data_IF_810267343242
#
_entry.id   IF_810267343242
#
_cell.length_a   1.000
_cell.length_b   1.000
_cell.length_c   1.000
_cell.angle_alpha   90.00
_cell.angle_beta   90.00
_cell.angle_gamma   90.00
#
_symmetry.space_group_name_H-M   'P 1'
#
loop_
_entity.id
_entity.type
_entity.pdbx_description
1 polymer ?
#
# COMPACT_ATOMS: atom_id res chain seq x y z
N UNK A 1 4.52 32.04 -20.93
CA UNK A 1 4.57 31.06 -20.64
C UNK A 1 5.06 30.28 -19.26
N UNK A 2 4.38 30.39 -18.21
CA UNK A 2 5.19 29.97 -16.94
C UNK A 2 5.61 28.49 -17.32
N UNK A 3 7.36 28.53 -16.90
CA UNK A 3 7.75 27.17 -17.05
C UNK A 3 7.05 26.23 -15.93
N UNK A 4 6.70 25.24 -15.80
CA UNK A 4 6.18 24.10 -14.75
C UNK A 4 7.42 24.18 -13.74
N UNK A 5 7.44 24.16 -12.72
CA UNK A 5 8.85 24.14 -11.94
C UNK A 5 9.25 22.60 -12.24
N UNK A 6 10.70 22.72 -11.79
CA UNK A 6 11.04 21.58 -12.03
C UNK A 6 10.85 20.43 -11.05
N UNK A 7 10.57 19.26 -10.99
CA UNK A 7 10.38 18.17 -10.22
C UNK A 7 11.58 18.56 -8.87
N UNK A 8 11.07 18.01 -7.61
CA UNK A 8 11.59 18.03 -6.49
C UNK A 8 12.51 16.84 -6.41
N UNK A 9 14.09 16.44 -5.90
CA UNK A 9 14.20 15.48 -6.17
C UNK A 9 14.43 14.97 -4.52
N UNK A 10 14.02 13.98 -4.49
CA UNK A 10 13.94 13.09 -3.53
C UNK A 10 14.73 11.37 -3.33
N UNK A 11 16.06 11.31 -1.80
CA UNK A 11 16.34 10.60 -1.98
C UNK A 11 15.45 9.51 -1.04
N UNK A 12 15.38 8.55 -1.07
CA UNK A 12 14.95 7.14 0.16
C UNK A 12 15.83 6.26 0.51
N UNK A 13 16.88 6.26 1.16
CA UNK A 13 17.55 4.97 1.38
C UNK A 13 17.04 3.89 1.98
N UNK A 14 17.02 2.56 1.65
CA UNK A 14 16.38 1.66 2.18
C UNK A 14 17.41 0.37 2.42
N UNK A 15 17.43 -0.45 3.90
CA UNK A 15 18.01 -1.39 3.78
C UNK A 15 17.86 -2.41 4.39
N UNK A 16 18.21 -3.91 4.38
CA UNK A 16 17.52 -4.78 5.02
C UNK A 16 17.13 -4.49 6.72
N UNK A 17 16.10 -4.69 6.88
CA UNK A 17 15.40 -4.45 8.27
C UNK A 17 14.43 -2.89 8.34
N UNK A 18 14.46 -2.54 6.92
CA UNK A 18 13.85 -0.72 7.05
C UNK A 18 12.31 -1.36 7.17
N UNK A 19 11.68 -0.44 7.71
CA UNK A 19 10.10 -0.88 7.97
C UNK A 19 9.27 -0.48 6.41
N UNK A 20 8.28 -1.37 5.97
CA UNK A 20 7.68 -1.43 5.01
C UNK A 20 7.06 -0.13 5.20
N UNK A 21 5.82 0.13 5.54
CA UNK A 21 5.01 1.26 5.92
C UNK A 21 5.64 2.75 5.87
N UNK A 22 6.58 2.90 6.19
CA UNK A 22 7.49 3.65 6.60
C UNK A 22 8.40 3.88 5.35
N UNK A 23 8.52 3.35 4.33
CA UNK A 23 9.20 3.32 3.18
C UNK A 23 8.19 3.32 2.19
N UNK A 24 6.63 2.82 1.86
CA UNK A 24 6.19 2.60 0.74
C UNK A 24 5.66 4.16 0.84
N UNK A 25 4.92 4.97 2.06
CA UNK A 25 3.81 5.75 2.00
C UNK A 25 4.72 7.06 1.65
N UNK A 26 5.86 7.22 2.35
CA UNK A 26 6.27 8.37 1.84
C UNK A 26 7.05 8.61 0.09
N UNK A 27 7.39 7.15 -0.39
CA UNK A 27 7.90 6.61 -1.63
C UNK A 27 6.39 7.30 -2.52
N UNK A 28 5.28 6.49 -2.33
CA UNK A 28 3.84 6.90 -3.07
C UNK A 28 3.31 7.93 -2.97
N UNK A 29 3.47 9.06 -2.14
CA UNK A 29 2.67 9.70 -1.56
C UNK A 29 3.45 11.45 -2.53
N UNK A 30 4.83 11.24 -1.67
CA UNK A 30 5.81 12.02 -3.06
C UNK A 30 5.45 12.15 -4.28
N UNK A 31 5.58 10.62 -5.22
CA UNK A 31 5.20 10.86 -6.42
C UNK A 31 4.21 11.00 -6.53
N UNK A 32 3.24 10.67 -6.02
CA UNK A 32 1.86 11.68 -6.46
C UNK A 32 2.17 13.68 -6.53
N UNK A 33 2.87 13.34 -5.62
CA UNK A 33 2.66 15.03 -5.57
C UNK A 33 3.44 15.58 -6.88
N UNK A 34 4.44 14.58 -7.41
CA UNK A 34 5.25 14.68 -8.66
C UNK A 34 6.53 15.07 -8.13
N UNK A 35 7.21 14.52 -7.08
CA UNK A 35 8.65 14.30 -6.64
C UNK A 35 9.32 13.47 -7.86
N UNK A 36 9.93 13.10 -8.21
CA UNK A 36 11.43 12.50 -8.64
C UNK A 36 11.73 11.66 -7.16
N UNK A 37 11.30 10.61 -6.88
CA UNK A 37 11.64 9.68 -5.75
C UNK A 37 12.82 8.62 -6.07
N UNK A 38 14.27 8.99 -5.55
CA UNK A 38 14.99 7.64 -5.96
C UNK A 38 15.24 6.76 -4.90
N UNK A 39 14.70 5.77 -4.95
CA UNK A 39 15.05 4.51 -3.97
C UNK A 39 16.09 3.92 -3.91
N UNK A 40 16.95 4.16 -3.07
CA UNK A 40 18.21 3.84 -2.96
C UNK A 40 18.61 2.94 -2.40
N UNK A 41 19.29 1.27 -2.77
CA UNK A 41 19.68 0.32 -1.43
C UNK A 41 21.24 1.15 -0.79
N UNK A 42 21.16 0.51 0.50
CA UNK A 42 21.84 1.29 1.60
C UNK A 42 23.25 -0.31 1.77
N UNK A 43 22.37 -1.08 0.89
CA UNK A 43 23.48 -2.52 0.76
C UNK A 43 24.39 -2.54 -0.21
N UNK A 44 24.78 -4.08 -0.42
CA UNK A 44 25.22 -4.03 -1.67
C UNK A 44 25.09 -4.32 -3.55
N UNK A 45 23.34 -4.60 -2.71
CA UNK A 45 22.49 -4.87 -4.02
C UNK A 45 21.22 -4.12 -4.17
N UNK A 46 20.84 -4.03 -5.14
CA UNK A 46 19.66 -3.36 -5.51
C UNK A 46 18.07 -4.06 -5.06
N UNK A 47 18.28 -5.54 -5.11
CA UNK A 47 17.50 -5.69 -4.44
C UNK A 47 17.30 -5.97 -3.09
N UNK A 48 16.32 -5.26 -1.77
CA UNK A 48 16.31 -5.22 -0.37
C UNK A 48 15.10 -6.22 0.30
N UNK A 49 15.40 -7.12 0.51
CA UNK A 49 14.56 -7.80 1.46
C UNK A 49 14.58 -6.92 2.90
N UNK A 50 13.42 -5.93 2.63
CA UNK A 50 13.06 -5.09 3.99
C UNK A 50 11.75 -5.61 4.81
N UNK A 51 11.37 -5.76 5.97
CA UNK A 51 10.91 -6.59 7.43
C UNK A 51 9.64 -6.97 6.76
N UNK A 52 9.11 -7.73 7.42
CA UNK A 52 8.16 -8.71 7.41
C UNK A 52 8.21 -9.56 6.17
N UNK A 53 9.01 -10.27 4.99
CA UNK A 53 9.66 -10.57 3.60
C UNK A 53 9.03 -9.66 2.64
N UNK A 54 8.75 -8.07 2.94
CA UNK A 54 8.28 -7.45 1.56
C UNK A 54 9.73 -6.96 0.94
N UNK A 55 9.65 -7.59 -0.67
CA UNK A 55 10.96 -7.36 -1.27
C UNK A 55 10.98 -6.12 -2.12
N UNK A 56 11.86 -5.11 -2.24
CA UNK A 56 11.83 -3.75 -3.13
C UNK A 56 13.11 -3.80 -4.19
N UNK A 57 12.96 -3.57 -5.48
CA UNK A 57 14.30 -3.49 -5.96
C UNK A 57 14.44 -2.02 -6.28
N UNK A 58 15.63 -1.65 -5.68
CA UNK A 58 16.07 0.12 -5.67
C UNK A 58 16.50 0.13 -6.78
N UNK A 59 16.09 1.59 -6.95
CA UNK A 59 16.86 1.84 -8.43
C UNK A 59 17.98 2.75 -8.34
N UNK A 60 19.12 2.39 -7.42
CA UNK A 60 20.34 2.81 -7.28
C UNK A 60 20.84 1.78 -5.99
N UNK A 61 22.23 2.19 -6.04
CA UNK A 61 22.68 2.03 -5.17
C UNK A 61 23.26 3.48 -3.81
N UNK A 62 23.00 3.43 -2.59
CA UNK A 62 23.49 4.87 -2.12
C UNK A 62 24.58 5.35 -2.21
N UNK A 63 25.26 4.35 -2.71
CA UNK A 63 27.22 5.45 -3.13
C UNK A 63 26.70 5.70 -4.42
N UNK A 64 25.97 5.36 -5.44
CA UNK A 64 26.34 6.04 -6.08
C UNK A 64 25.56 7.21 -6.27
N UNK A 65 24.20 7.41 -4.88
CA UNK A 65 23.91 8.42 -5.08
C UNK A 65 24.59 9.75 -4.45
N UNK A 66 25.32 9.62 -3.56
CA UNK A 66 26.70 10.36 -2.91
C UNK A 66 26.87 11.77 -3.45
N UNK A 67 27.12 11.72 -5.06
CA UNK A 67 27.39 13.63 -5.29
C UNK A 67 26.38 13.99 -5.77
N UNK A 68 25.00 13.82 -5.93
CA UNK A 68 24.00 14.58 -6.23
C UNK A 68 23.26 15.45 -4.90
N UNK A 69 22.96 16.12 -5.30
CA UNK A 69 21.99 16.87 -4.57
C UNK A 69 20.18 17.03 -4.53
N UNK A 70 19.98 16.84 -3.44
CA UNK A 70 18.55 16.70 -2.74
C UNK A 70 17.84 18.03 -2.26
N UNK A 71 16.27 17.81 -3.02
CA UNK A 71 15.56 18.58 -2.37
C UNK A 71 14.57 18.45 -1.01
N UNK A 72 15.38 17.06 -0.73
CA UNK A 72 14.67 15.86 0.65
C UNK A 72 15.54 14.81 0.71
N UNK A 73 15.57 13.98 2.05
CA UNK A 73 16.07 13.41 2.46
C UNK A 73 15.25 12.30 3.41
N UNK A 74 13.94 11.04 2.82
CA UNK A 74 13.69 10.98 3.41
C UNK A 74 14.39 9.82 4.59
N UNK A 75 14.39 9.35 5.28
CA UNK A 75 14.77 8.22 6.15
C UNK A 75 13.39 7.49 6.50
N UNK A 76 13.39 6.01 6.15
CA UNK A 76 11.82 4.94 6.63
C UNK A 76 12.62 4.70 8.42
N UNK A 77 12.88 5.73 8.93
CA UNK A 77 12.51 5.10 10.63
C UNK A 77 12.34 6.35 11.35
N UNK A 78 11.62 5.68 12.16
CA UNK A 78 11.13 6.63 13.30
C UNK A 78 11.36 6.94 14.78
N UNK A 79 11.10 7.97 15.37
CA UNK A 79 10.96 8.20 16.80
C UNK A 79 10.18 7.85 17.50
N UNK A 80 10.25 6.29 17.32
CA UNK A 80 9.04 5.21 18.20
C UNK A 80 9.29 5.72 19.78
N UNK A 81 8.31 5.94 20.64
CA UNK A 81 8.27 5.88 22.05
C UNK A 81 9.15 5.54 22.70
N UNK A 82 9.62 4.30 22.26
CA UNK A 82 10.64 3.37 23.14
C UNK A 82 12.26 4.00 22.82
N UNK A 83 12.37 4.79 21.86
CA UNK A 83 13.51 5.00 21.47
C UNK A 83 13.87 6.63 22.42
N UNK A 84 12.80 6.78 22.73
CA UNK A 84 12.81 8.81 22.93
C UNK A 84 13.46 8.53 24.83
N UNK A 85 13.30 7.36 25.60
CA UNK A 85 13.92 7.30 26.53
C UNK A 85 15.62 7.58 26.53
N UNK A 86 15.69 7.57 25.20
CA UNK A 86 17.91 7.46 25.08
C UNK A 86 17.90 8.52 24.84
N UNK A 87 17.29 9.82 24.14
CA UNK A 87 17.36 10.57 23.88
C UNK A 87 18.38 11.99 25.01
N UNK A 88 19.45 12.31 24.29
CA UNK A 88 20.58 13.26 25.11
C UNK A 88 19.53 14.26 26.18
N UNK A 89 19.90 15.15 27.20
CA UNK A 89 19.13 15.42 27.71
C UNK A 89 18.78 16.91 26.99
N UNK A 90 19.21 17.39 26.33
CA UNK A 90 18.75 18.70 25.41
C UNK A 90 17.59 18.36 24.02
N UNK A 91 17.12 17.13 24.27
CA UNK A 91 16.20 16.81 23.35
C UNK A 91 15.30 16.78 23.69
N UNK A 92 13.98 17.96 23.22
CA UNK A 92 13.00 17.71 23.95
C UNK A 92 11.84 17.07 23.22
N UNK A 93 11.19 16.08 23.52
CA UNK A 93 10.30 14.91 23.23
C UNK A 93 8.88 15.68 23.12
N UNK A 94 8.83 15.42 22.21
CA UNK A 94 7.00 16.55 21.84
C UNK A 94 5.88 15.36 21.37
N UNK A 95 5.16 14.86 22.29
CA UNK A 95 3.53 14.56 21.80
C UNK A 95 3.26 14.30 20.96
N UNK A 96 3.35 14.38 19.82
CA UNK A 96 2.90 14.45 18.09
C UNK A 96 2.91 13.53 17.49
N UNK A 97 2.05 13.55 16.30
CA UNK A 97 2.22 12.24 15.79
C UNK A 97 3.67 12.93 14.18
N UNK A 98 3.39 13.99 14.02
CA UNK A 98 4.37 14.64 13.35
C UNK A 98 4.77 15.70 14.27
N UNK A 99 6.60 16.17 13.99
CA UNK A 99 7.18 17.18 14.48
C UNK A 99 8.12 17.87 13.43
N UNK A 100 7.74 18.93 12.92
CA UNK A 100 8.66 19.93 12.23
C UNK A 100 9.18 20.98 12.67
N UNK A 101 10.83 20.82 12.72
CA UNK A 101 11.78 21.33 13.33
C UNK A 101 12.60 21.98 12.69
N UNK A 102 12.25 23.06 12.43
CA UNK A 102 13.31 24.02 11.40
C UNK A 102 13.11 23.24 10.04
N UNK A 103 14.18 22.98 9.82
CA UNK A 103 14.47 21.83 8.60
C UNK A 103 14.34 20.13 8.73
N UNK A 104 14.08 19.85 10.33
CA UNK A 104 13.61 18.28 10.39
C UNK A 104 12.38 18.12 10.50
N UNK A 105 11.60 17.15 10.06
CA UNK A 105 10.36 16.75 10.18
C UNK A 105 10.70 15.07 10.47
N UNK A 106 9.94 15.07 11.38
CA UNK A 106 10.10 13.64 12.37
C UNK A 106 8.09 12.66 12.52
N UNK A 107 8.71 11.46 12.12
CA UNK A 107 7.54 10.84 12.82
C UNK A 107 7.02 9.70 13.60
N UNK A 108 6.41 9.46 14.41
CA UNK A 108 6.37 8.82 15.37
C UNK A 108 6.24 7.12 15.00
N UNK A 109 5.37 6.58 13.75
CA UNK A 109 5.49 4.96 13.65
C UNK A 109 5.18 4.77 12.53
N UNK A 110 4.42 3.69 11.93
CA UNK A 110 3.83 3.48 10.76
C UNK A 110 2.63 3.69 10.50
N UNK A 111 1.83 3.49 11.59
CA UNK A 111 -0.05 4.42 11.82
C UNK A 111 0.26 6.05 11.19
N UNK A 112 1.12 6.26 11.48
CA UNK A 112 1.26 7.98 11.20
C UNK A 112 1.82 8.20 9.87
N UNK A 113 2.72 7.08 9.20
CA UNK A 113 3.52 7.86 8.00
C UNK A 113 2.42 8.30 7.11
N UNK A 114 1.46 8.30 7.18
CA UNK A 114 0.70 8.44 5.98
C UNK A 114 0.42 10.51 6.79
N UNK A 115 0.48 10.67 7.59
CA UNK A 115 0.54 12.46 8.34
C UNK A 115 1.75 12.60 8.16
N UNK A 116 3.15 11.73 8.34
CA UNK A 116 4.08 12.24 7.93
C UNK A 116 4.92 12.55 6.47
N UNK A 117 4.17 11.82 5.56
CA UNK A 117 4.01 11.77 4.00
C UNK A 117 3.32 13.38 3.58
N UNK A 118 2.29 13.49 4.08
CA UNK A 118 1.45 14.64 3.90
C UNK A 118 2.22 15.99 4.36
N UNK A 119 2.72 16.14 5.50
CA UNK A 119 3.84 17.09 6.11
C UNK A 119 4.82 17.41 5.27
N UNK A 120 5.49 16.54 4.31
CA UNK A 120 6.60 16.70 3.91
C UNK A 120 5.86 17.01 2.36
N UNK A 121 5.20 16.53 2.02
CA UNK A 121 4.23 17.30 0.34
C UNK A 121 3.94 18.46 1.24
N UNK A 122 3.36 19.03 2.40
CA UNK A 122 3.12 20.51 2.62
C UNK A 122 4.60 21.48 2.80
N UNK A 123 5.78 20.53 3.32
CA UNK A 123 6.96 21.42 3.04
C UNK A 123 8.03 21.77 2.05
N UNK A 124 7.12 20.67 0.84
CA UNK A 124 8.19 20.78 -0.84
C UNK A 124 7.10 21.62 -1.31
N UNK A 125 5.75 21.37 -1.62
CA UNK A 125 4.55 21.96 -2.66
C UNK A 125 3.78 23.17 -1.88
N UNK A 126 3.62 22.77 -0.67
CA UNK A 126 2.38 24.04 0.02
C UNK A 126 0.64 22.95 0.22
N UNK A 127 -0.04 24.09 1.11
CA UNK A 127 -1.61 23.07 1.75
C UNK A 127 -2.36 22.41 0.25
N UNK A 128 -2.37 23.69 -0.86
CA UNK A 128 -2.53 23.83 -1.65
C UNK A 128 -3.18 21.89 -2.48
N UNK A 129 -1.36 21.40 -2.73
CA UNK A 129 -0.78 20.44 -2.92
C UNK A 129 -1.24 19.04 -2.08
N UNK A 130 -1.27 19.52 -0.50
CA UNK A 130 -1.78 18.36 0.45
C UNK A 130 -3.18 17.97 0.20
N UNK A 131 -4.33 19.17 -0.03
CA UNK A 131 -5.78 18.79 -0.27
C UNK A 131 -5.99 17.96 -1.93
N UNK A 132 -5.33 18.58 -3.08
CA UNK A 132 -5.16 17.71 -3.86
C UNK A 132 -5.11 16.46 -4.16
N UNK A 133 -4.02 15.78 -3.13
CA UNK A 133 -3.40 14.52 -2.98
C UNK A 133 -4.55 13.73 -2.36
N UNK A 134 -4.85 14.63 -0.84
CA UNK A 134 -5.50 13.75 0.10
C UNK A 134 -6.62 13.34 -0.17
N UNK A 135 -7.76 14.01 -1.25
CA UNK A 135 -8.59 13.92 -1.14
C UNK A 135 -9.39 12.89 -2.25
N UNK A 136 -8.58 12.42 -3.25
CA UNK A 136 -8.84 11.12 -3.61
C UNK A 136 -8.40 9.50 -3.32
N UNK A 137 -7.50 9.80 -2.14
CA UNK A 137 -7.32 8.79 -1.24
C UNK A 137 -7.79 8.29 0.03
N UNK A 138 -8.94 9.45 0.09
CA UNK A 138 -9.78 9.00 1.09
C UNK A 138 -8.62 9.36 2.73
N UNK A 139 -7.99 10.21 2.95
CA UNK A 139 -7.35 9.67 4.12
C UNK A 139 -8.40 10.53 5.22
N UNK A 140 -8.81 9.78 6.19
CA UNK A 140 -8.97 10.57 6.78
C UNK A 140 -8.88 10.43 8.47
N UNK A 141 -8.55 11.06 9.37
CA UNK A 141 -7.76 11.73 10.78
C UNK A 141 -8.83 10.63 11.85
N UNK A 142 -9.38 9.90 11.95
CA UNK A 142 -10.38 9.26 12.93
C UNK A 142 -9.75 8.23 13.56
N UNK A 143 -10.08 8.25 15.05
CA UNK A 143 -9.13 6.78 15.09
C UNK A 143 -10.24 5.80 15.65
N UNK A 144 -9.57 4.46 14.94
CA UNK A 144 -10.32 3.11 14.85
C UNK A 144 -10.46 2.80 13.88
N UNK A 145 -10.89 1.89 13.50
CA UNK A 145 -11.11 0.95 12.16
C UNK A 145 -12.85 0.94 11.93
N UNK A 146 -13.25 1.14 11.21
CA UNK A 146 -14.59 1.09 10.85
C UNK A 146 -14.69 -0.36 9.96
N UNK A 147 -16.07 -1.04 10.16
CA UNK A 147 -16.53 -2.46 9.50
C UNK A 147 -18.07 -2.31 9.79
N UNK A 148 -18.71 -2.59 8.42
CA UNK A 148 -20.04 -2.50 8.02
C UNK A 148 -20.18 -4.43 7.74
N UNK A 149 -20.22 -5.08 8.26
CA UNK A 149 -20.65 -6.46 8.09
C UNK A 149 -22.09 -6.72 7.28
N UNK A 150 -21.98 -7.76 6.06
CA UNK A 150 -22.97 -8.03 5.28
C UNK A 150 -23.24 -9.28 5.11
N UNK A 151 -24.08 -10.17 5.57
CA UNK A 151 -24.23 -11.37 4.67
C UNK A 151 -23.16 -12.20 5.92
N UNK A 152 -22.93 -12.28 7.09
CA UNK A 152 -21.98 -12.26 8.28
C UNK A 152 -21.99 -13.90 7.75
N UNK A 153 -20.91 -14.82 8.23
CA UNK A 153 -20.15 -15.80 7.69
C UNK A 153 -19.11 -16.39 9.11
N UNK A 154 -19.40 -17.20 9.72
CA UNK A 154 -18.36 -17.44 10.40
C UNK A 154 -17.01 -17.57 9.72
N UNK A 155 -15.80 -17.13 10.03
CA UNK A 155 -14.23 -17.53 9.51
C UNK A 155 -13.71 -18.40 10.23
N UNK A 156 -13.89 -19.64 9.37
CA UNK A 156 -13.06 -20.32 9.94
C UNK A 156 -11.44 -20.86 9.34
N UNK A 157 -9.92 -20.56 10.36
CA UNK A 157 -9.20 -21.31 10.10
C UNK A 157 -8.56 -22.04 10.80
N UNK A 158 -7.68 -23.25 10.18
CA UNK A 158 -7.35 -23.95 10.90
C UNK A 158 -5.76 -24.04 11.44
N UNK A 159 -4.91 -23.15 12.47
CA UNK A 159 -3.62 -23.06 12.37
C UNK A 159 -3.16 -21.81 11.76
N UNK A 160 -2.43 -21.45 11.35
CA UNK A 160 -1.52 -20.23 10.26
C UNK A 160 -2.47 -19.86 9.30
N UNK A 161 -3.17 -18.94 9.21
CA UNK A 161 -3.77 -18.75 8.07
C UNK A 161 -2.84 -18.37 6.82
N UNK A 162 -3.39 -19.13 5.85
CA UNK A 162 -2.97 -19.33 4.16
C UNK A 162 -3.32 -17.87 3.24
N UNK A 163 -2.60 -17.08 3.15
CA UNK A 163 -3.08 -15.90 2.49
C UNK A 163 -2.60 -15.57 0.66
N UNK A 164 -3.01 -15.45 -0.37
CA UNK A 164 -3.04 -15.19 -1.12
C UNK A 164 -3.07 -13.79 -1.80
N UNK A 165 -1.82 -13.45 -2.04
CA UNK A 165 -1.70 -11.72 -2.37
C UNK A 165 -1.87 -11.66 -4.30
N UNK A 166 -2.66 -11.96 -4.93
CA UNK A 166 -1.61 -11.50 -6.15
C UNK A 166 -1.89 -10.44 -7.00
N UNK A 167 -0.60 -9.82 -7.40
CA UNK A 167 -0.11 -8.61 -8.12
C UNK A 167 0.31 -8.51 -9.74
N UNK A 168 0.14 -7.57 -10.05
CA UNK A 168 0.25 -7.06 -11.56
C UNK A 168 1.00 -6.09 -11.47
N UNK A 169 1.55 -5.37 -12.69
CA UNK A 169 1.67 -4.34 -13.35
C UNK A 169 0.67 -2.79 -13.20
N UNK A 170 0.99 -1.99 -12.22
CA UNK A 170 0.10 -1.17 -11.97
C UNK A 170 -0.73 -1.15 -10.83
N UNK A 171 -0.31 -1.98 -9.92
CA UNK A 171 -1.29 -2.09 -8.78
C UNK A 171 -0.97 -0.99 -7.82
N UNK A 172 -1.86 -0.95 -6.92
CA UNK A 172 -1.33 0.07 -5.43
C UNK A 172 -0.37 -0.26 -4.79
N UNK A 173 0.56 0.41 -4.75
CA UNK A 173 1.61 0.07 -3.72
C UNK A 173 1.53 -0.22 -2.32
N UNK A 174 0.80 1.04 -1.53
CA UNK A 174 0.66 0.66 -0.24
C UNK A 174 -0.39 -0.02 0.27
N UNK A 175 -1.86 -0.08 -0.63
CA UNK A 175 -2.97 -1.43 -0.77
C UNK A 175 -2.01 -2.69 -0.64
N UNK A 176 -1.32 -3.18 -1.43
CA UNK A 176 -0.65 -4.42 -1.19
C UNK A 176 0.57 -4.44 -0.02
N UNK A 177 1.79 -3.28 0.02
CA UNK A 177 2.45 -3.66 1.40
C UNK A 177 1.76 -3.43 2.53
N UNK A 178 0.86 -2.68 2.91
CA UNK A 178 -0.03 -3.04 4.06
C UNK A 178 -0.67 -4.08 4.19
N UNK A 179 -1.14 -4.67 3.21
CA UNK A 179 -1.98 -5.99 3.41
C UNK A 179 -0.78 -7.16 3.65
N UNK A 180 0.44 -7.19 3.44
CA UNK A 180 1.35 -8.07 3.20
C UNK A 180 1.97 -7.70 4.92
N UNK A 181 2.38 -5.99 5.15
CA UNK A 181 2.75 -5.82 6.67
C UNK A 181 1.70 -6.50 7.39
N UNK A 182 0.50 -6.21 7.69
CA UNK A 182 -0.36 -6.51 8.55
C UNK A 182 -0.81 -8.08 9.01
N UNK A 183 -0.47 -8.47 8.21
CA UNK A 183 -0.75 -10.44 8.03
C UNK A 183 0.30 -10.71 8.16
N UNK A 184 1.61 -11.08 8.28
CA UNK A 184 2.77 -11.46 8.00
C UNK A 184 2.96 -11.31 9.55
N UNK A 185 2.63 -9.70 10.07
CA UNK A 185 3.16 -9.21 11.82
C UNK A 185 2.03 -9.56 12.26
N UNK A 186 0.75 -9.95 11.61
CA UNK A 186 0.00 -11.15 12.21
C UNK A 186 0.58 -12.63 12.45
N UNK A 187 1.24 -12.95 11.96
CA UNK A 187 2.03 -14.03 11.84
C UNK A 187 1.29 -15.05 10.70
N UNK A 188 0.37 -14.45 9.63
CA UNK A 188 -0.22 -15.21 8.82
C UNK A 188 1.10 -15.89 7.81
N UNK A 189 0.76 -16.58 6.49
CA UNK A 189 1.64 -17.32 5.55
C UNK A 189 1.06 -16.27 4.10
N UNK A 190 1.92 -15.09 4.13
CA UNK A 190 0.84 -14.88 2.87
C UNK A 190 2.24 -14.77 1.57
N UNK A 191 1.56 -15.27 0.69
CA UNK A 191 2.13 -16.00 -0.63
C UNK A 191 1.82 -14.43 -1.43
N UNK A 192 3.03 -13.70 -1.80
CA UNK A 192 2.28 -12.78 -2.55
C UNK A 192 2.50 -12.95 -4.27
N UNK A 193 1.81 -13.10 -5.07
CA UNK A 193 2.26 -13.82 -6.10
C UNK A 193 1.88 -13.22 -7.69
N UNK A 194 3.31 -13.28 -8.30
CA UNK A 194 2.68 -12.32 -9.77
C UNK A 194 1.89 -12.92 -10.73
N UNK A 195 1.54 -11.75 -11.44
CA UNK A 195 0.12 -12.54 -12.90
C UNK A 195 0.79 -11.92 -13.85
N UNK A 196 2.68 -11.13 -13.78
CA UNK A 196 3.19 -11.11 -15.09
C UNK A 196 4.02 -12.45 -15.56
N UNK A 197 4.70 -12.04 -16.31
CA UNK A 197 5.77 -13.04 -17.09
C UNK A 197 7.73 -12.82 -16.35
N UNK A 198 6.97 -12.93 -14.84
CA UNK A 198 7.76 -12.71 -13.66
C UNK A 198 7.80 -12.39 -12.64
N UNK A 199 8.48 -12.41 -11.71
CA UNK A 199 8.37 -11.54 -10.23
C UNK A 199 8.44 -10.37 -9.68
N UNK A 200 9.03 -9.66 -10.64
CA UNK A 200 9.15 -7.90 -10.42
C UNK A 200 7.94 -7.60 -10.99
N UNK A 201 7.04 -6.86 -10.12
CA UNK A 201 5.97 -6.21 -10.71
C UNK A 201 6.43 -4.60 -10.25
N UNK A 202 5.83 -3.62 -11.26
CA UNK A 202 5.85 -2.49 -11.39
C UNK A 202 4.68 -1.97 -10.82
N UNK A 203 4.70 -1.37 -9.74
CA UNK A 203 3.17 -0.34 -8.93
C UNK A 203 3.23 0.55 -9.89
N UNK A 204 2.16 1.52 -9.17
CA UNK A 204 1.69 2.30 -10.12
C UNK A 204 1.86 3.49 -10.17
N UNK A 205 3.08 3.68 -9.14
CA UNK A 205 3.94 5.12 -9.05
C UNK A 205 5.74 4.50 -8.78
N UNK A 206 5.38 3.85 -9.98
CA UNK A 206 7.13 3.46 -9.81
C UNK A 206 8.23 2.26 -9.07
N UNK A 207 7.02 2.20 -8.40
CA UNK A 207 7.93 1.36 -7.14
C UNK A 207 8.06 -0.09 -7.28
N UNK A 208 9.19 -0.82 -7.60
CA UNK A 208 9.43 -2.31 -8.01
C UNK A 208 9.37 -3.20 -6.68
N UNK A 209 8.25 -3.97 -6.77
CA UNK A 209 8.19 -5.12 -5.93
C UNK A 209 8.23 -6.38 -6.78
N UNK A 210 9.14 -6.95 -5.68
CA UNK A 210 9.69 -8.26 -6.07
C UNK A 210 8.55 -9.39 -4.91
N UNK A 211 7.71 -9.95 -5.99
CA UNK A 211 6.89 -11.12 -5.40
C UNK A 211 7.26 -12.42 -5.22
N UNK A 212 7.08 -13.29 -4.35
CA UNK A 212 7.31 -14.06 -3.85
C UNK A 212 7.79 -15.65 -4.95
N UNK A 213 6.77 -16.10 -5.83
CA UNK A 213 6.10 -16.53 -6.81
C UNK A 213 5.33 -16.27 -8.14
N UNK A 214 5.60 -16.90 -9.01
CA UNK A 214 4.70 -16.94 -9.89
C UNK A 214 3.38 -17.15 -9.51
N UNK A 215 2.11 -17.04 -9.86
CA UNK A 215 0.48 -16.80 -9.80
C UNK A 215 0.47 -18.53 -9.97
N UNK A 216 0.85 -19.23 -11.13
CA UNK A 216 0.30 -20.62 -11.79
C UNK A 216 1.30 -21.34 -10.66
N UNK A 217 2.84 -21.04 -10.05
CA UNK A 217 3.35 -21.73 -9.03
C UNK A 217 2.24 -21.46 -7.85
N UNK A 218 1.72 -20.27 -7.06
CA UNK A 218 1.23 -20.10 -5.61
C UNK A 218 -0.40 -20.67 -6.17
N UNK A 219 -1.19 -21.16 -7.26
CA UNK A 219 -2.25 -22.00 -7.49
C UNK A 219 -1.75 -23.45 -7.38
N UNK A 220 -1.06 -23.88 -6.93
CA UNK A 220 -0.37 -25.31 -6.38
C UNK A 220 -0.75 -25.27 -4.96
N UNK A 221 -0.49 -24.27 -4.56
CA UNK A 221 -0.50 -24.34 -3.40
C UNK A 221 -1.63 -24.03 -2.69
N UNK A 222 -2.62 -24.11 -3.58
CA UNK A 222 -4.82 -23.84 -2.93
C UNK A 222 -4.82 -25.37 -2.29
N UNK A 223 -5.66 -25.40 -0.88
CA UNK A 223 -6.60 -23.70 -0.77
C UNK A 223 -6.25 -22.75 0.08
N UNK A 224 -6.13 -21.53 -0.12
CA UNK A 224 -6.19 -20.69 0.68
C UNK A 224 -7.18 -20.45 1.75
N UNK A 225 -6.70 -19.56 2.54
CA UNK A 225 -7.91 -19.18 3.70
C UNK A 225 -8.48 -18.17 3.34
N UNK A 226 -7.47 -17.23 2.73
CA UNK A 226 -7.78 -15.70 2.34
C UNK A 226 -7.19 -15.81 1.07
N UNK A 227 -8.11 -15.31 0.15
CA UNK A 227 -7.57 -14.41 -1.27
C UNK A 227 -8.12 -12.85 -1.53
N UNK A 228 -6.86 -12.19 -0.80
CA UNK A 228 -7.39 -10.68 -0.98
C UNK A 228 -6.46 -9.46 -2.28
N UNK A 229 -7.33 -9.12 -3.17
CA UNK A 229 -6.98 -8.53 -3.93
C UNK A 229 -6.31 -6.96 -4.16
N UNK A 230 -5.17 -6.60 -3.89
CA UNK A 230 -4.99 -5.14 -4.28
C UNK A 230 -5.53 -4.55 -5.21
N UNK A 231 -6.19 -3.17 -5.35
CA UNK A 231 -6.50 -2.14 -6.77
C UNK A 231 -4.75 -1.80 -7.24
N UNK A 232 -5.35 -0.97 -7.77
CA UNK A 232 -4.30 0.06 -8.95
C UNK A 232 -4.69 -0.26 -10.14
N UNK A 233 -4.46 0.64 -10.84
CA UNK A 233 -4.46 0.44 -12.64
C UNK A 233 -3.24 0.75 -13.57
N UNK A 234 -3.27 0.31 -14.81
CA UNK A 234 -3.92 -1.08 -15.16
C UNK A 234 -4.07 -2.43 -14.10
N UNK A 235 -2.66 -2.71 -13.00
CA UNK A 235 -2.68 -3.55 -12.32
C UNK A 235 -4.43 -4.65 -12.02
N UNK A 236 -5.56 -3.98 -11.51
CA UNK A 236 -6.79 -4.53 -11.36
C UNK A 236 -7.35 -5.38 -12.29
N UNK A 237 -6.87 -4.63 -13.63
CA UNK A 237 -7.81 -5.25 -14.98
C UNK A 237 -7.14 -6.11 -15.55
N UNK A 238 -5.75 -6.47 -15.28
CA UNK A 238 -4.53 -7.52 -15.59
C UNK A 238 -4.92 -8.59 -14.54
N UNK A 239 -5.10 -8.37 -13.13
CA UNK A 239 -5.26 -9.20 -12.40
C UNK A 239 -7.41 -9.87 -12.94
N UNK A 240 -7.88 -8.70 -13.42
CA UNK A 240 -9.62 -9.03 -13.41
C UNK A 240 -9.90 -9.60 -14.64
N UNK A 241 -8.82 -10.03 -15.89
CA UNK A 241 -8.43 -10.52 -17.24
C UNK A 241 -7.58 -11.72 -16.79
N UNK A 242 -7.39 -12.42 -15.61
CA UNK A 242 -6.28 -13.50 -15.44
C UNK A 242 -7.18 -14.66 -14.98
N UNK A 243 -7.30 -15.80 -16.14
CA UNK A 243 -8.24 -16.94 -15.90
C UNK A 243 -8.19 -17.51 -14.87
N UNK A 244 -6.84 -17.96 -14.40
CA UNK A 244 -6.08 -18.97 -13.38
C UNK A 244 -6.72 -17.91 -12.01
N UNK A 245 -6.65 -16.97 -11.44
CA UNK A 245 -7.31 -16.02 -10.60
C UNK A 245 -8.64 -15.54 -10.31
N UNK A 246 -9.40 -15.96 -11.63
CA UNK A 246 -10.91 -15.79 -11.15
C UNK A 246 -11.10 -17.32 -11.04
N UNK A 247 -10.58 -18.37 -11.53
CA UNK A 247 -10.98 -19.48 -11.22
C UNK A 247 -10.45 -19.28 -9.87
N UNK A 248 -9.73 -19.46 -9.37
CA UNK A 248 -9.30 -19.30 -7.71
C UNK A 248 -10.57 -19.03 -6.74
N UNK A 249 -10.71 -17.61 -7.41
CA UNK A 249 -11.70 -16.64 -6.43
C UNK A 249 -13.24 -17.00 -6.42
N UNK A 250 -13.27 -18.04 -7.83
CA UNK A 250 -14.88 -18.54 -7.37
C UNK A 250 -14.60 -19.73 -7.05
N UNK A 251 -13.68 -20.66 -7.36
CA UNK A 251 -13.56 -21.99 -5.84
C UNK A 251 -13.70 -21.34 -4.42
N UNK A 252 -12.98 -20.40 -4.18
CA UNK A 252 -13.29 -20.04 -2.99
C UNK A 252 -14.31 -19.30 -2.65
N UNK A 253 -15.24 -18.38 -3.67
CA UNK A 253 -16.80 -18.25 -2.97
C UNK A 253 -17.59 -19.47 -2.99
N UNK A 254 -17.09 -20.72 -4.27
CA UNK A 254 -17.96 -22.01 -3.69
C UNK A 254 -17.66 -22.45 -3.15
N UNK A 255 -16.86 -22.86 -1.97
CA UNK A 255 -16.47 -23.10 -0.65
C UNK A 255 -16.75 -22.30 0.43
N UNK A 256 -17.75 -21.30 0.71
CA UNK A 256 -17.88 -19.98 1.55
C UNK A 256 -16.42 -20.06 1.99
N UNK A 257 -15.12 -19.73 1.21
CA UNK A 257 -14.01 -19.25 2.01
C UNK A 257 -13.90 -17.97 1.84
N UNK A 258 -13.51 -17.08 2.91
CA UNK A 258 -13.07 -15.75 2.70
C UNK A 258 -11.80 -15.05 1.15
N UNK A 259 -12.76 -14.08 0.81
CA UNK A 259 -11.71 -13.42 -0.02
C UNK A 259 -12.65 -11.68 -0.51
N UNK A 260 -11.10 -11.09 -0.56
CA UNK A 260 -11.88 -9.59 -0.69
C UNK A 260 -10.70 -8.85 -1.61
N UNK A 261 -11.28 -8.02 -1.70
CA UNK A 261 -10.67 -6.54 -2.89
C UNK A 261 -10.56 -5.32 -1.95
N UNK A 262 -9.52 -4.53 -2.87
CA UNK A 262 -9.77 -3.09 -2.12
C UNK A 262 -9.57 -2.29 -3.38
N UNK A 263 -9.81 -0.64 -3.59
CA UNK A 263 -10.04 -0.36 -4.26
C UNK A 263 -10.35 -0.44 -5.53
N UNK A 264 -10.04 0.01 -6.72
CA UNK A 264 -10.26 -0.58 -8.11
C UNK A 264 -10.13 -2.10 -8.63
N UNK A 265 -10.28 -3.23 -7.30
CA UNK A 265 -10.04 -4.43 -7.30
C UNK A 265 -11.51 -4.73 -7.20
N UNK A 266 -12.20 -4.08 -6.24
CA UNK A 266 -13.37 -4.78 -6.23
C UNK A 266 -14.25 -4.14 -7.55
N UNK A 267 -14.02 -3.16 -8.16
CA UNK A 267 -14.78 -3.09 -9.70
C UNK A 267 -13.83 -3.85 -11.09
N UNK A 268 -13.04 -4.05 -10.56
CA UNK A 268 -12.22 -4.79 -11.76
C UNK A 268 -12.55 -6.29 -12.12
N UNK A 269 -12.09 -7.06 -10.48
CA UNK A 269 -11.97 -7.93 -10.27
C UNK A 269 -13.37 -9.29 -9.49
N UNK A 270 -14.02 -8.04 -8.87
CA UNK A 270 -15.13 -9.19 -7.87
C UNK A 270 -16.01 -8.68 -8.60
N UNK A 271 -16.53 -7.40 -9.13
CA UNK A 271 -17.47 -7.15 -9.84
C UNK A 271 -17.85 -8.04 -10.97
N UNK A 272 -16.98 -8.27 -12.50
CA UNK A 272 -17.49 -8.55 -13.45
C UNK A 272 -17.68 -10.07 -13.58
N UNK A 273 -17.19 -10.31 -12.31
CA UNK A 273 -17.06 -12.28 -11.99
C UNK A 273 -18.03 -12.30 -11.29
N UNK A 274 -18.98 -11.87 -10.70
CA UNK A 274 -20.58 -12.14 -9.98
C UNK A 274 -19.58 -12.61 -8.60
N UNK A 275 -19.14 -12.08 -7.82
CA UNK A 275 -18.36 -12.31 -6.90
C UNK A 275 -18.87 -11.63 -5.79
N UNK A 276 -19.72 -9.94 -5.98
CA UNK A 276 -20.43 -9.37 -5.24
C UNK A 276 -21.72 -9.98 -5.03
N UNK A 277 -22.41 -10.43 -3.91
CA UNK A 277 -23.59 -10.37 -3.98
C UNK A 277 -24.53 -9.29 -3.42
N UNK A 278 -25.48 -9.14 -4.29
CA UNK A 278 -26.73 -8.26 -4.35
C UNK A 278 -27.53 -8.46 -3.09
N UNK A 279 -27.89 -7.55 -2.28
CA UNK A 279 -28.80 -8.13 -1.18
C UNK A 279 -30.30 -8.41 -1.85
N UNK A 280 -30.94 -10.12 -0.88
CA UNK A 280 -31.83 -9.62 -1.19
C UNK A 280 -32.69 -8.22 -0.78
N UNK A 281 -33.30 -7.47 -1.26
CA UNK A 281 -33.90 -6.49 -1.34
C UNK A 281 -35.40 -6.91 -0.01
N UNK A 282 -34.88 -6.29 1.33
CA UNK A 282 -35.80 -6.18 2.12
C UNK A 282 -37.55 -5.60 1.24
N UNK A 283 -38.63 -6.60 1.33
CA UNK A 283 -40.08 -5.69 0.77
C UNK A 283 -40.49 -4.71 1.29
N UNK A 284 -39.86 -3.60 0.87
CA UNK A 284 -40.98 -2.38 1.11
C UNK A 284 -39.98 -1.23 1.45
N UNK A 285 -39.19 -1.16 0.58
CA UNK A 285 -38.34 0.44 0.28
C UNK A 285 -37.75 0.66 -0.40
N UNK A 286 -38.37 0.89 -1.57
CA UNK A 286 -37.89 1.51 -2.44
C UNK A 286 -38.49 2.87 -2.65
N UNK A 287 -37.21 3.68 -2.45
CA UNK A 287 -36.99 5.58 -2.68
C UNK A 287 -35.80 5.90 -2.85
N UNK A 288 -35.65 5.42 -4.31
CA UNK A 288 -34.55 5.90 -4.93
C UNK A 288 -34.21 7.58 -5.22
N UNK A 289 -33.40 8.48 -4.42
CA UNK A 289 -33.08 9.78 -4.45
C UNK A 289 -32.64 10.72 -5.70
N UNK A 290 -32.00 9.43 -7.10
CA UNK A 290 -31.76 9.67 -7.94
C UNK A 290 -32.25 10.31 -8.93
N UNK A 291 -33.85 9.50 -8.77
CA UNK A 291 -34.65 9.91 -9.97
C UNK A 291 -35.51 11.45 -9.87
N UNK A 292 -35.41 11.91 -8.53
CA UNK A 292 -36.28 12.90 -8.52
C UNK A 292 -35.60 14.69 -9.21
N UNK A 293 -34.78 14.44 -9.69
CA UNK A 293 -34.68 15.60 -10.52
C UNK A 293 -34.52 16.02 -12.02
N UNK A 294 -35.52 15.26 -12.95
CA UNK A 294 -35.79 15.48 -14.17
C UNK A 294 -36.97 15.58 -14.29
N UNK A 295 -38.29 16.30 -14.00
CA UNK A 295 -39.50 16.80 -14.69
C UNK A 295 -39.79 18.50 -14.70
#
# INVERSE_FOLDING_TARGET
>A
MATSPSPKKVLLPIVAGTEPIEASIPIDILRRAGANVTVASAGDALLVEIMYGVKILADELLVDCAAASYDLIVLPATGHPWFVEKFPPKVTAVDANVVVDGNAVTGTGPATSMEFAMALVEQLYGKEKVEQIAKPMLVRYEGGYSMKELNSVEWHCSGTPKVLLPVANGIEEMEAIILVDALRRANADVVVASAEDGVVVTARYGTRIVADVMLDEAADRAPFDLIIVPGGMPGAKTLGGCEQLVALLKKQAEANRPYGAIGAATAHVLEPHGLLKVRAELPGTCSNPLTARRR
#
